data_IF_161428186934
#
_entry.id   IF_161428186934
#
_cell.length_a   1.000
_cell.length_b   1.000
_cell.length_c   1.000
_cell.angle_alpha   90.00
_cell.angle_beta   90.00
_cell.angle_gamma   90.00
#
_symmetry.space_group_name_H-M   'P 1'
#
loop_
_entity.id
_entity.type
_entity.pdbx_description
1 polymer ?
2 non-polymer ?
3 non-polymer ?
4 non-polymer ?
5 water ?
#
# COMPACT_ATOMS: atom_id res chain seq x y z
N UNK A 1 -10.39 18.86 12.90
CA UNK A 1 -9.32 18.14 12.23
C UNK A 1 -8.42 17.44 13.24
N UNK A 2 -8.36 16.11 13.15
CA UNK A 2 -7.58 15.32 14.09
C UNK A 2 -6.84 14.22 13.35
N UNK A 3 -5.91 13.59 14.06
CA UNK A 3 -5.39 12.32 13.60
C UNK A 3 -6.48 11.28 13.79
N UNK A 4 -7.23 11.00 12.72
CA UNK A 4 -8.27 9.97 12.72
C UNK A 4 -7.66 8.63 12.33
N UNK A 5 -7.45 7.76 13.31
CA UNK A 5 -6.76 6.50 13.05
C UNK A 5 -7.61 5.54 12.24
N UNK A 6 -8.94 5.57 12.39
CA UNK A 6 -9.78 4.74 11.54
C UNK A 6 -9.64 5.12 10.07
N UNK A 7 -9.61 6.43 9.80
CA UNK A 7 -9.41 6.89 8.43
C UNK A 7 -7.99 6.58 7.95
N UNK A 8 -6.99 6.91 8.77
CA UNK A 8 -5.60 6.73 8.36
C UNK A 8 -5.27 5.26 8.10
N UNK A 9 -5.72 4.37 8.99
CA UNK A 9 -5.42 2.96 8.81
C UNK A 9 -6.16 2.36 7.62
N UNK A 10 -7.34 2.90 7.29
CA UNK A 10 -8.05 2.43 6.11
C UNK A 10 -7.32 2.83 4.83
N UNK A 11 -6.88 4.10 4.76
CA UNK A 11 -6.12 4.53 3.59
C UNK A 11 -4.77 3.82 3.51
N UNK A 12 -4.13 3.60 4.65
CA UNK A 12 -2.86 2.86 4.64
C UNK A 12 -3.07 1.42 4.21
N UNK A 13 -4.13 0.77 4.70
CA UNK A 13 -4.44 -0.58 4.26
C UNK A 13 -4.75 -0.61 2.77
N UNK A 14 -5.37 0.46 2.25
CA UNK A 14 -5.62 0.55 0.81
C UNK A 14 -4.30 0.55 0.03
N UNK A 15 -3.26 1.15 0.60
CA UNK A 15 -1.95 1.14 -0.05
C UNK A 15 -1.27 -0.21 0.03
N UNK A 16 -1.84 -1.17 0.76
CA UNK A 16 -1.34 -2.53 0.73
C UNK A 16 -1.53 -3.22 -0.61
N UNK A 17 -2.50 -2.77 -1.41
CA UNK A 17 -2.69 -3.37 -2.73
C UNK A 17 -1.57 -3.00 -3.68
N UNK A 18 -1.22 -1.73 -3.90
CA UNK A 18 -0.05 -1.44 -4.74
C UNK A 18 1.25 -1.91 -4.12
N UNK A 19 1.35 -1.94 -2.80
CA UNK A 19 2.55 -2.46 -2.16
C UNK A 19 2.74 -3.95 -2.45
N UNK A 20 1.63 -4.69 -2.60
CA UNK A 20 1.74 -6.11 -2.93
C UNK A 20 2.33 -6.33 -4.31
N UNK A 21 2.03 -5.44 -5.27
CA UNK A 21 2.56 -5.62 -6.62
C UNK A 21 4.08 -5.53 -6.62
N UNK A 22 4.63 -4.64 -5.79
CA UNK A 22 6.08 -4.57 -5.63
C UNK A 22 6.65 -5.77 -4.90
N UNK A 23 5.90 -6.32 -3.95
CA UNK A 23 6.39 -7.46 -3.17
C UNK A 23 6.48 -8.73 -4.00
N UNK A 24 5.63 -8.88 -5.02
CA UNK A 24 5.61 -10.05 -5.87
C UNK A 24 6.62 -9.97 -7.01
N UNK A 25 7.57 -9.04 -6.93
CA UNK A 25 8.53 -8.76 -7.97
C UNK A 25 9.84 -9.48 -7.66
N UNK A 26 10.21 -10.41 -8.55
CA UNK A 26 11.45 -11.17 -8.47
C UNK A 26 12.53 -10.48 -9.30
N UNK A 27 13.81 -10.73 -9.01
CA UNK A 27 14.86 -10.12 -9.84
C UNK A 27 14.69 -10.54 -11.30
N UNK A 28 14.48 -9.53 -12.14
CA UNK A 28 14.17 -9.74 -13.55
C UNK A 28 15.40 -9.49 -14.41
N UNK A 29 15.77 -10.49 -15.23
CA UNK A 29 16.89 -10.30 -16.14
C UNK A 29 16.51 -9.37 -17.29
N UNK A 30 15.23 -9.35 -17.67
CA UNK A 30 14.78 -8.44 -18.72
C UNK A 30 14.93 -6.99 -18.28
N UNK A 31 14.69 -6.71 -16.99
CA UNK A 31 14.83 -5.34 -16.50
C UNK A 31 16.29 -4.94 -16.38
N UNK A 32 17.17 -5.87 -16.00
CA UNK A 32 18.58 -5.51 -15.85
C UNK A 32 19.28 -5.36 -17.21
N UNK A 33 18.65 -5.85 -18.27
CA UNK A 33 19.19 -5.71 -19.62
C UNK A 33 18.81 -4.38 -20.24
N UNK A 34 17.75 -3.74 -19.75
CA UNK A 34 17.26 -2.50 -20.32
C UNK A 34 18.27 -1.36 -20.17
N UNK A 35 18.44 -0.59 -21.23
CA UNK A 35 19.26 0.60 -21.18
C UNK A 35 18.55 1.66 -20.36
N UNK A 36 19.18 2.13 -19.30
CA UNK A 36 18.50 3.05 -18.43
C UNK A 36 19.15 4.44 -18.45
N UNK A 37 18.37 5.49 -18.21
CA UNK A 37 18.95 6.83 -18.10
C UNK A 37 19.91 6.92 -16.93
N UNK A 38 20.85 7.86 -17.03
CA UNK A 38 21.90 8.00 -16.02
C UNK A 38 21.33 8.32 -14.65
N UNK A 39 20.16 8.95 -14.59
CA UNK A 39 19.55 9.32 -13.33
C UNK A 39 18.61 8.24 -12.79
N UNK A 40 18.63 7.04 -13.38
CA UNK A 40 17.82 5.95 -12.87
C UNK A 40 18.31 5.58 -11.48
N UNK A 41 17.47 5.62 -10.46
CA UNK A 41 17.91 5.22 -9.12
C UNK A 41 18.12 3.72 -9.05
N UNK A 42 18.93 3.24 -8.11
CA UNK A 42 19.07 1.80 -7.93
C UNK A 42 17.75 1.17 -7.48
N UNK A 43 17.68 -0.15 -7.61
CA UNK A 43 16.42 -0.86 -7.41
C UNK A 43 15.94 -0.73 -5.97
N UNK A 44 16.86 -0.73 -5.01
CA UNK A 44 16.47 -0.71 -3.60
C UNK A 44 15.84 0.62 -3.17
N UNK A 45 16.00 1.68 -3.97
CA UNK A 45 15.46 2.99 -3.60
C UNK A 45 13.94 2.99 -3.71
N UNK A 46 13.40 2.30 -4.71
CA UNK A 46 11.97 2.39 -5.00
C UNK A 46 11.08 1.89 -3.87
N UNK A 47 11.32 0.74 -3.24
CA UNK A 47 10.45 0.35 -2.11
C UNK A 47 10.49 1.31 -0.95
N UNK A 48 11.64 1.95 -0.70
CA UNK A 48 11.73 2.94 0.37
C UNK A 48 10.95 4.20 0.02
N UNK A 49 11.03 4.64 -1.25
CA UNK A 49 10.31 5.84 -1.66
C UNK A 49 8.80 5.62 -1.63
N UNK A 50 8.34 4.47 -2.11
CA UNK A 50 6.89 4.24 -2.20
C UNK A 50 6.28 4.09 -0.81
N UNK A 51 7.00 3.45 0.11
CA UNK A 51 6.51 3.34 1.49
C UNK A 51 6.31 4.71 2.11
N UNK A 52 7.27 5.62 1.90
CA UNK A 52 7.10 6.99 2.38
C UNK A 52 5.89 7.66 1.74
N UNK A 53 5.68 7.44 0.44
CA UNK A 53 4.57 8.08 -0.26
C UNK A 53 3.23 7.52 0.20
N UNK A 54 3.17 6.22 0.49
CA UNK A 54 1.92 5.64 0.99
C UNK A 54 1.49 6.29 2.29
N UNK A 55 2.45 6.56 3.19
CA UNK A 55 2.12 7.22 4.44
C UNK A 55 1.75 8.67 4.22
N UNK A 56 2.45 9.36 3.31
CA UNK A 56 2.13 10.76 3.05
C UNK A 56 0.76 10.89 2.40
N UNK A 57 0.46 10.04 1.41
CA UNK A 57 -0.83 10.15 0.74
C UNK A 57 -1.96 9.65 1.63
N UNK A 58 -1.69 8.73 2.56
CA UNK A 58 -2.73 8.29 3.47
C UNK A 58 -3.02 9.34 4.53
N UNK A 59 -1.98 10.04 5.00
CA UNK A 59 -2.19 11.14 5.93
C UNK A 59 -2.93 12.29 5.27
N UNK A 60 -2.62 12.56 4.00
CA UNK A 60 -3.30 13.63 3.27
C UNK A 60 -4.78 13.31 3.09
N UNK A 61 -5.08 12.08 2.65
CA UNK A 61 -6.47 11.70 2.47
C UNK A 61 -7.22 11.67 3.80
N UNK A 62 -6.53 11.32 4.89
CA UNK A 62 -7.16 11.31 6.20
C UNK A 62 -7.61 12.72 6.60
N UNK A 63 -6.80 13.74 6.29
CA UNK A 63 -7.19 15.11 6.60
C UNK A 63 -8.36 15.56 5.74
N UNK A 64 -8.32 15.25 4.45
CA UNK A 64 -9.37 15.70 3.52
C UNK A 64 -10.69 15.01 3.86
N UNK A 65 -10.65 13.73 4.20
CA UNK A 65 -11.87 12.97 4.45
C UNK A 65 -12.66 13.50 5.64
N UNK A 66 -12.05 14.33 6.48
CA UNK A 66 -12.76 14.94 7.61
C UNK A 66 -13.41 16.27 7.25
N UNK A 67 -13.25 16.73 6.02
CA UNK A 67 -13.67 18.07 5.62
C UNK A 67 -14.93 18.01 4.76
N UNK A 68 -15.84 18.93 5.03
CA UNK A 68 -17.04 19.14 4.22
C UNK A 68 -16.69 19.36 2.74
N UNK A 69 -17.44 18.71 1.87
CA UNK A 69 -17.28 18.92 0.44
C UNK A 69 -16.11 18.19 -0.20
N UNK A 70 -15.60 17.15 0.44
CA UNK A 70 -14.43 16.42 -0.02
C UNK A 70 -14.75 15.34 -1.05
N UNK A 71 -15.99 15.25 -1.52
CA UNK A 71 -16.38 14.11 -2.34
C UNK A 71 -15.57 13.98 -3.62
N UNK A 72 -15.43 15.09 -4.36
CA UNK A 72 -14.69 15.04 -5.62
C UNK A 72 -13.22 14.73 -5.38
N UNK A 73 -12.65 15.27 -4.31
CA UNK A 73 -11.24 15.01 -4.01
C UNK A 73 -11.00 13.54 -3.70
N UNK A 74 -11.91 12.91 -2.94
CA UNK A 74 -11.75 11.50 -2.63
C UNK A 74 -12.04 10.61 -3.83
N UNK A 75 -12.86 11.09 -4.76
CA UNK A 75 -13.06 10.36 -6.01
C UNK A 75 -11.79 10.36 -6.84
N UNK A 76 -11.11 11.50 -6.94
CA UNK A 76 -9.80 11.56 -7.58
C UNK A 76 -8.81 10.66 -6.87
N UNK A 77 -8.85 10.63 -5.53
CA UNK A 77 -7.92 9.81 -4.76
C UNK A 77 -8.11 8.33 -5.06
N UNK A 78 -9.36 7.87 -5.13
CA UNK A 78 -9.61 6.48 -5.49
C UNK A 78 -9.10 6.18 -6.89
N UNK A 79 -9.19 7.14 -7.80
CA UNK A 79 -8.77 6.92 -9.18
C UNK A 79 -7.25 6.78 -9.29
N UNK A 80 -6.50 7.67 -8.61
CA UNK A 80 -5.05 7.61 -8.69
C UNK A 80 -4.50 6.34 -8.06
N UNK A 81 -5.12 5.89 -6.95
CA UNK A 81 -4.66 4.68 -6.30
C UNK A 81 -4.89 3.45 -7.16
N UNK A 82 -6.03 3.40 -7.86
CA UNK A 82 -6.35 2.25 -8.70
C UNK A 82 -5.37 2.15 -9.87
N UNK A 83 -5.09 3.27 -10.55
CA UNK A 83 -4.15 3.23 -11.66
C UNK A 83 -2.71 3.04 -11.17
N UNK A 84 -2.40 3.50 -9.96
CA UNK A 84 -1.12 3.19 -9.35
C UNK A 84 -0.96 1.68 -9.18
N UNK A 85 -2.02 1.00 -8.71
CA UNK A 85 -1.97 -0.44 -8.56
C UNK A 85 -1.84 -1.15 -9.91
N UNK A 86 -2.39 -0.55 -10.96
CA UNK A 86 -2.38 -1.19 -12.28
C UNK A 86 -1.01 -1.13 -12.94
N UNK A 87 -0.21 -0.10 -12.66
CA UNK A 87 0.98 0.17 -13.47
C UNK A 87 2.04 -0.92 -13.31
N UNK A 88 2.37 -1.29 -12.08
CA UNK A 88 3.47 -2.23 -11.86
C UNK A 88 3.27 -3.56 -12.56
N UNK A 89 2.10 -4.22 -12.49
CA UNK A 89 1.94 -5.46 -13.26
C UNK A 89 2.05 -5.28 -14.75
N UNK A 90 1.65 -4.12 -15.29
CA UNK A 90 1.71 -3.91 -16.72
C UNK A 90 3.15 -3.77 -17.19
N UNK A 91 3.96 -3.02 -16.45
CA UNK A 91 5.34 -2.77 -16.86
C UNK A 91 6.23 -3.99 -16.57
N UNK A 92 6.20 -4.48 -15.33
CA UNK A 92 7.12 -5.54 -14.92
C UNK A 92 6.57 -6.94 -15.17
N UNK A 93 5.27 -7.15 -14.95
CA UNK A 93 4.69 -8.47 -15.14
C UNK A 93 4.45 -8.81 -16.60
N UNK A 94 3.72 -7.95 -17.30
CA UNK A 94 3.39 -8.20 -18.70
C UNK A 94 4.44 -7.66 -19.66
N UNK A 95 5.37 -6.83 -19.18
CA UNK A 95 6.42 -6.24 -20.00
C UNK A 95 5.84 -5.52 -21.22
N UNK A 96 4.73 -4.81 -21.00
CA UNK A 96 4.08 -4.01 -22.02
C UNK A 96 4.40 -2.54 -21.75
N UNK A 97 5.53 -2.09 -22.29
CA UNK A 97 6.05 -0.77 -21.93
C UNK A 97 5.17 0.35 -22.47
N UNK A 98 4.59 0.17 -23.66
CA UNK A 98 3.76 1.21 -24.25
C UNK A 98 2.49 1.43 -23.44
N UNK A 99 1.81 0.34 -23.08
CA UNK A 99 0.60 0.47 -22.26
C UNK A 99 0.93 1.01 -20.87
N UNK A 100 2.06 0.61 -20.31
CA UNK A 100 2.47 1.11 -19.01
C UNK A 100 2.68 2.62 -19.04
N UNK A 101 3.18 3.15 -20.16
CA UNK A 101 3.32 4.59 -20.29
C UNK A 101 1.96 5.26 -20.27
N UNK A 102 0.99 4.69 -20.97
CA UNK A 102 -0.37 5.21 -20.92
C UNK A 102 -0.96 5.12 -19.53
N UNK A 103 -0.69 4.02 -18.82
CA UNK A 103 -1.23 3.84 -17.48
C UNK A 103 -0.65 4.88 -16.52
N UNK A 104 0.68 5.06 -16.55
CA UNK A 104 1.31 5.97 -15.61
C UNK A 104 0.98 7.42 -15.94
N UNK A 105 0.69 7.72 -17.20
CA UNK A 105 0.27 9.08 -17.55
C UNK A 105 -1.15 9.35 -17.06
N UNK A 106 -2.01 8.34 -17.10
CA UNK A 106 -3.34 8.48 -16.51
C UNK A 106 -3.22 8.60 -14.99
N UNK A 107 -2.33 7.80 -14.40
CA UNK A 107 -2.06 7.93 -12.96
C UNK A 107 -1.56 9.34 -12.64
N UNK A 108 -0.63 9.86 -13.44
CA UNK A 108 -0.10 11.20 -13.22
C UNK A 108 -1.21 12.24 -13.20
N UNK A 109 -2.14 12.16 -14.16
CA UNK A 109 -3.23 13.14 -14.22
C UNK A 109 -4.11 13.07 -12.98
N UNK A 110 -4.40 11.85 -12.50
CA UNK A 110 -5.23 11.72 -11.31
C UNK A 110 -4.49 12.12 -10.05
N UNK A 111 -3.17 11.90 -10.02
CA UNK A 111 -2.36 12.40 -8.91
C UNK A 111 -2.37 13.93 -8.90
N UNK A 112 -2.23 14.55 -10.08
CA UNK A 112 -2.31 16.00 -10.16
C UNK A 112 -3.70 16.51 -9.82
N UNK A 113 -4.75 15.82 -10.28
CA UNK A 113 -6.10 16.23 -9.95
C UNK A 113 -6.39 16.10 -8.47
N UNK A 114 -5.89 15.03 -7.84
CA UNK A 114 -6.06 14.88 -6.40
C UNK A 114 -5.34 15.99 -5.64
N UNK A 115 -4.09 16.29 -6.02
CA UNK A 115 -3.34 17.33 -5.35
C UNK A 115 -4.03 18.68 -5.46
N UNK A 116 -4.53 19.02 -6.66
CA UNK A 116 -5.25 20.29 -6.83
C UNK A 116 -6.51 20.31 -5.98
N UNK A 117 -7.31 19.24 -6.03
CA UNK A 117 -8.54 19.19 -5.25
C UNK A 117 -8.25 19.22 -3.75
N UNK A 118 -7.13 18.63 -3.34
CA UNK A 118 -6.74 18.67 -1.93
C UNK A 118 -6.38 20.09 -1.52
N UNK A 119 -5.65 20.80 -2.37
CA UNK A 119 -5.28 22.19 -2.07
C UNK A 119 -6.49 23.09 -1.90
N UNK A 120 -7.59 22.79 -2.62
CA UNK A 120 -8.79 23.60 -2.50
C UNK A 120 -9.45 23.46 -1.13
N UNK A 121 -9.22 22.34 -0.44
CA UNK A 121 -9.82 22.08 0.86
C UNK A 121 -8.86 22.25 2.01
N UNK A 122 -7.59 21.86 1.84
CA UNK A 122 -6.62 21.87 2.92
C UNK A 122 -5.23 22.02 2.32
N UNK A 123 -4.51 23.08 2.73
CA UNK A 123 -3.20 23.34 2.15
C UNK A 123 -2.20 22.24 2.51
N UNK A 124 -2.25 21.74 3.75
CA UNK A 124 -1.28 20.73 4.16
C UNK A 124 -1.50 19.42 3.43
N UNK A 125 -2.76 19.07 3.16
CA UNK A 125 -3.04 17.86 2.39
C UNK A 125 -2.52 18.00 0.96
N UNK A 126 -2.61 19.19 0.38
CA UNK A 126 -2.02 19.41 -0.93
C UNK A 126 -0.50 19.37 -0.89
N UNK A 127 0.10 19.93 0.17
CA UNK A 127 1.55 19.91 0.29
C UNK A 127 2.07 18.48 0.42
N UNK A 128 1.34 17.64 1.17
CA UNK A 128 1.74 16.25 1.35
C UNK A 128 1.73 15.47 0.03
N UNK A 129 0.95 15.92 -0.95
CA UNK A 129 0.89 15.26 -2.25
C UNK A 129 1.94 15.78 -3.22
N UNK A 130 2.65 16.86 -2.87
CA UNK A 130 3.65 17.41 -3.79
C UNK A 130 4.80 16.44 -4.05
N UNK A 131 5.42 15.80 -3.04
CA UNK A 131 6.45 14.80 -3.36
C UNK A 131 5.91 13.61 -4.12
N UNK A 132 4.61 13.32 -4.01
CA UNK A 132 4.01 12.25 -4.81
C UNK A 132 3.97 12.63 -6.28
N UNK A 133 3.52 13.85 -6.58
CA UNK A 133 3.48 14.30 -7.98
C UNK A 133 4.88 14.39 -8.58
N UNK A 134 5.86 14.79 -7.77
CA UNK A 134 7.25 14.81 -8.24
C UNK A 134 7.72 13.40 -8.57
N UNK A 135 7.44 12.45 -7.68
CA UNK A 135 7.84 11.07 -7.91
C UNK A 135 7.10 10.47 -9.09
N UNK A 136 5.81 10.81 -9.25
CA UNK A 136 5.06 10.34 -10.40
C UNK A 136 5.63 10.90 -11.70
N UNK A 137 6.15 12.12 -11.68
CA UNK A 137 6.78 12.70 -12.85
C UNK A 137 8.05 11.94 -13.22
N UNK A 138 8.90 11.65 -12.23
CA UNK A 138 10.10 10.87 -12.49
C UNK A 138 9.76 9.47 -12.96
N UNK A 139 8.69 8.88 -12.41
CA UNK A 139 8.27 7.55 -12.83
C UNK A 139 7.81 7.56 -14.28
N UNK A 140 7.05 8.58 -14.69
CA UNK A 140 6.65 8.71 -16.08
C UNK A 140 7.86 8.87 -16.98
N UNK A 141 8.86 9.65 -16.53
CA UNK A 141 10.07 9.81 -17.32
C UNK A 141 10.85 8.52 -17.46
N UNK A 142 10.91 7.72 -16.39
CA UNK A 142 11.61 6.45 -16.44
C UNK A 142 10.92 5.49 -17.41
N UNK A 143 9.59 5.46 -17.40
CA UNK A 143 8.85 4.62 -18.34
C UNK A 143 9.09 5.08 -19.78
N UNK A 144 9.12 6.41 -20.00
CA UNK A 144 9.32 6.92 -21.35
C UNK A 144 10.71 6.62 -21.86
N UNK A 145 11.74 6.85 -21.04
CA UNK A 145 13.11 6.59 -21.47
C UNK A 145 13.40 5.11 -21.64
N UNK A 146 12.80 4.24 -20.82
CA UNK A 146 13.01 2.81 -20.98
C UNK A 146 12.49 2.32 -22.31
N UNK A 147 11.35 2.84 -22.76
CA UNK A 147 10.80 2.45 -24.05
C UNK A 147 11.61 3.04 -25.20
N UNK A 148 12.02 4.30 -25.04
CA UNK A 148 12.75 5.00 -26.09
C UNK A 148 14.18 4.49 -26.25
N UNK A 149 14.80 3.99 -25.18
CA UNK A 149 16.18 3.52 -25.21
C UNK A 149 16.35 2.03 -25.47
N UNK A 150 15.27 1.27 -25.62
CA UNK A 150 15.39 -0.18 -25.73
C UNK A 150 14.58 -0.72 -26.89
N UNK A 151 14.83 -1.99 -27.20
CA UNK A 151 13.99 -2.74 -28.12
C UNK A 151 12.64 -3.02 -27.49
N UNK A 152 11.58 -2.92 -28.28
CA UNK A 152 10.22 -3.18 -27.81
C UNK A 152 9.56 -4.20 -28.73
N UNK A 153 9.06 -5.28 -28.14
CA UNK A 153 8.32 -6.31 -28.83
C UNK A 153 6.86 -5.91 -28.98
N UNK A 154 6.20 -6.30 -30.08
CA UNK A 154 4.76 -6.06 -30.19
C UNK A 154 4.00 -6.72 -29.06
N UNK A 155 2.97 -6.03 -28.57
CA UNK A 155 2.09 -6.59 -27.56
C UNK A 155 0.90 -7.27 -28.23
N UNK A 156 -0.02 -7.78 -27.42
CA UNK A 156 -1.21 -8.43 -27.95
C UNK A 156 -2.09 -7.43 -28.67
N UNK A 157 -2.61 -7.83 -29.84
CA UNK A 157 -3.47 -6.96 -30.63
C UNK A 157 -4.85 -6.83 -30.02
N UNK B 2 -30.49 12.77 -9.24
CA UNK B 2 -29.40 13.32 -8.44
C UNK B 2 -28.09 12.82 -9.01
N UNK B 3 -27.79 13.27 -10.22
CA UNK B 3 -26.60 12.83 -10.93
C UNK B 3 -25.54 13.93 -10.88
N UNK B 4 -24.56 13.78 -10.01
CA UNK B 4 -23.39 14.64 -10.04
C UNK B 4 -22.49 13.98 -11.08
N UNK B 5 -22.54 14.52 -12.30
CA UNK B 5 -21.91 13.83 -13.41
C UNK B 5 -20.39 13.85 -13.29
N UNK B 6 -19.83 14.90 -12.69
CA UNK B 6 -18.39 14.92 -12.43
C UNK B 6 -17.98 13.81 -11.47
N UNK B 7 -18.79 13.59 -10.43
CA UNK B 7 -18.49 12.53 -9.46
C UNK B 7 -18.61 11.15 -10.09
N UNK B 8 -19.72 10.88 -10.77
CA UNK B 8 -19.95 9.55 -11.32
C UNK B 8 -18.91 9.20 -12.38
N UNK B 9 -18.58 10.16 -13.26
CA UNK B 9 -17.61 9.88 -14.31
C UNK B 9 -16.21 9.71 -13.75
N UNK B 10 -15.90 10.36 -12.63
CA UNK B 10 -14.61 10.13 -11.97
C UNK B 10 -14.55 8.72 -11.38
N UNK B 11 -15.63 8.31 -10.69
CA UNK B 11 -15.68 6.95 -10.16
C UNK B 11 -15.71 5.91 -11.26
N UNK B 12 -16.43 6.19 -12.35
CA UNK B 12 -16.45 5.27 -13.48
C UNK B 12 -15.07 5.17 -14.12
N UNK B 13 -14.39 6.30 -14.30
CA UNK B 13 -13.03 6.27 -14.83
C UNK B 13 -12.08 5.53 -13.92
N UNK B 14 -12.29 5.60 -12.61
CA UNK B 14 -11.47 4.84 -11.68
C UNK B 14 -11.60 3.34 -11.91
N UNK B 15 -12.79 2.89 -12.31
CA UNK B 15 -13.00 1.48 -12.62
C UNK B 15 -12.38 1.09 -13.96
N UNK B 16 -11.86 2.05 -14.72
CA UNK B 16 -11.09 1.71 -15.91
C UNK B 16 -9.80 0.99 -15.60
N UNK B 17 -9.26 1.17 -14.39
CA UNK B 17 -8.04 0.46 -14.02
C UNK B 17 -8.30 -1.03 -13.83
N UNK B 18 -9.26 -1.48 -13.01
CA UNK B 18 -9.54 -2.93 -12.97
C UNK B 18 -10.10 -3.47 -14.26
N UNK B 19 -10.87 -2.67 -15.01
CA UNK B 19 -11.34 -3.14 -16.31
C UNK B 19 -10.19 -3.36 -17.28
N UNK B 20 -9.13 -2.55 -17.16
CA UNK B 20 -7.96 -2.73 -18.02
C UNK B 20 -7.25 -4.04 -17.71
N UNK B 21 -7.21 -4.46 -16.44
CA UNK B 21 -6.54 -5.70 -16.10
C UNK B 21 -7.23 -6.89 -16.74
N UNK B 22 -8.56 -6.85 -16.85
CA UNK B 22 -9.26 -7.90 -17.55
C UNK B 22 -9.02 -7.89 -19.04
N UNK B 23 -8.85 -6.71 -19.64
CA UNK B 23 -8.62 -6.63 -21.07
C UNK B 23 -7.20 -7.09 -21.44
N UNK B 24 -6.21 -6.81 -20.58
CA UNK B 24 -4.84 -7.20 -20.88
C UNK B 24 -4.48 -8.58 -20.36
N UNK B 25 -5.46 -9.35 -19.89
CA UNK B 25 -5.19 -10.63 -19.26
C UNK B 25 -6.43 -11.52 -19.37
N UNK B 26 -6.90 -11.72 -20.59
CA UNK B 26 -8.03 -12.62 -20.78
C UNK B 26 -7.61 -14.03 -20.37
N UNK B 27 -8.53 -14.84 -19.86
CA UNK B 27 -8.19 -16.23 -19.53
C UNK B 27 -7.74 -16.99 -20.77
N UNK B 28 -6.55 -17.56 -20.69
CA UNK B 28 -5.93 -18.27 -21.80
C UNK B 28 -6.19 -19.77 -21.65
N UNK B 29 -5.36 -20.60 -22.27
CA UNK B 29 -5.53 -22.04 -22.15
C UNK B 29 -5.15 -22.54 -20.77
N UNK B 30 -4.33 -21.78 -20.02
CA UNK B 30 -4.01 -22.19 -18.65
C UNK B 30 -5.26 -22.19 -17.79
N UNK B 31 -6.17 -21.25 -18.03
CA UNK B 31 -7.41 -21.22 -17.27
C UNK B 31 -8.37 -22.33 -17.71
N UNK B 32 -8.39 -22.66 -19.00
CA UNK B 32 -9.31 -23.70 -19.46
C UNK B 32 -8.85 -25.10 -19.07
N UNK B 33 -7.57 -25.27 -18.75
CA UNK B 33 -7.04 -26.56 -18.34
C UNK B 33 -7.25 -26.81 -16.86
N UNK B 34 -7.47 -25.77 -16.07
CA UNK B 34 -7.67 -25.94 -14.64
C UNK B 34 -8.96 -26.70 -14.36
N UNK B 35 -8.95 -27.50 -13.30
CA UNK B 35 -10.16 -28.18 -12.87
C UNK B 35 -11.13 -27.16 -12.30
N UNK B 36 -12.39 -27.25 -12.70
CA UNK B 36 -13.34 -26.24 -12.28
C UNK B 36 -14.38 -26.82 -11.33
N UNK B 37 -14.91 -26.01 -10.41
CA UNK B 37 -16.05 -26.44 -9.61
C UNK B 37 -17.26 -26.69 -10.49
N UNK B 38 -18.16 -27.55 -10.01
CA UNK B 38 -19.30 -27.94 -10.82
C UNK B 38 -20.20 -26.74 -11.14
N UNK B 39 -20.18 -25.72 -10.29
CA UNK B 39 -20.99 -24.52 -10.46
C UNK B 39 -20.26 -23.41 -11.22
N UNK B 40 -19.16 -23.72 -11.88
CA UNK B 40 -18.39 -22.71 -12.62
C UNK B 40 -19.24 -22.07 -13.73
N UNK B 41 -19.40 -20.75 -13.73
CA UNK B 41 -20.18 -20.10 -14.79
C UNK B 41 -19.43 -20.10 -16.12
N UNK B 42 -20.16 -19.96 -17.23
CA UNK B 42 -19.49 -19.83 -18.53
C UNK B 42 -18.71 -18.54 -18.65
N UNK B 43 -17.87 -18.48 -19.68
CA UNK B 43 -16.91 -17.37 -19.82
C UNK B 43 -17.63 -16.03 -19.98
N UNK B 44 -18.75 -16.01 -20.71
CA UNK B 44 -19.43 -14.75 -21.01
C UNK B 44 -20.08 -14.12 -19.78
N UNK B 45 -20.22 -14.84 -18.68
CA UNK B 45 -20.86 -14.29 -17.51
C UNK B 45 -19.99 -13.21 -16.86
N UNK B 46 -18.67 -13.43 -16.85
CA UNK B 46 -17.77 -12.52 -16.12
C UNK B 46 -17.74 -11.11 -16.70
N UNK B 47 -17.59 -10.89 -18.01
CA UNK B 47 -17.64 -9.50 -18.50
C UNK B 47 -18.98 -8.84 -18.27
N UNK B 48 -20.07 -9.60 -18.30
CA UNK B 48 -21.39 -9.03 -18.02
C UNK B 48 -21.52 -8.66 -16.54
N UNK B 49 -21.01 -9.52 -15.65
CA UNK B 49 -21.12 -9.23 -14.22
C UNK B 49 -20.27 -8.03 -13.83
N UNK B 50 -19.02 -7.98 -14.29
CA UNK B 50 -18.12 -6.92 -13.85
C UNK B 50 -18.49 -5.58 -14.46
N UNK B 51 -18.93 -5.57 -15.73
CA UNK B 51 -19.37 -4.31 -16.33
C UNK B 51 -20.55 -3.73 -15.57
N UNK B 52 -21.53 -4.57 -15.22
CA UNK B 52 -22.66 -4.11 -14.43
C UNK B 52 -22.22 -3.58 -13.06
N UNK B 53 -21.29 -4.30 -12.41
CA UNK B 53 -20.89 -3.91 -11.06
C UNK B 53 -20.12 -2.60 -11.04
N UNK B 54 -19.28 -2.36 -12.06
CA UNK B 54 -18.54 -1.10 -12.13
C UNK B 54 -19.50 0.07 -12.25
N UNK B 55 -20.56 -0.08 -13.04
CA UNK B 55 -21.55 0.98 -13.15
C UNK B 55 -22.36 1.12 -11.86
N UNK B 56 -22.70 -0.02 -11.23
CA UNK B 56 -23.47 0.02 -10.00
C UNK B 56 -22.66 0.63 -8.85
N UNK B 57 -21.40 0.22 -8.71
CA UNK B 57 -20.59 0.74 -7.61
C UNK B 57 -20.20 2.20 -7.82
N UNK B 58 -20.11 2.65 -9.06
CA UNK B 58 -19.82 4.05 -9.32
C UNK B 58 -21.03 4.93 -9.05
N UNK B 59 -22.22 4.44 -9.36
CA UNK B 59 -23.45 5.17 -9.04
C UNK B 59 -23.65 5.28 -7.53
N UNK B 60 -23.33 4.21 -6.79
CA UNK B 60 -23.47 4.25 -5.34
C UNK B 60 -22.49 5.24 -4.72
N UNK B 61 -21.23 5.21 -5.16
CA UNK B 61 -20.23 6.12 -4.62
C UNK B 61 -20.55 7.57 -4.93
N UNK B 62 -21.16 7.84 -6.10
CA UNK B 62 -21.55 9.20 -6.43
C UNK B 62 -22.58 9.74 -5.45
N UNK B 63 -23.54 8.91 -5.04
CA UNK B 63 -24.54 9.35 -4.07
C UNK B 63 -23.91 9.61 -2.71
N UNK B 64 -23.02 8.71 -2.26
CA UNK B 64 -22.42 8.83 -0.94
C UNK B 64 -21.50 10.05 -0.88
N UNK B 65 -20.75 10.31 -1.95
CA UNK B 65 -19.76 11.39 -1.96
C UNK B 65 -20.38 12.77 -1.81
N UNK B 66 -21.68 12.91 -2.00
CA UNK B 66 -22.37 14.18 -1.81
C UNK B 66 -22.87 14.40 -0.39
N UNK B 67 -22.65 13.43 0.50
CA UNK B 67 -23.29 13.40 1.81
C UNK B 67 -22.32 13.76 2.93
N UNK B 68 -22.85 14.49 3.92
CA UNK B 68 -22.11 14.77 5.16
C UNK B 68 -21.60 13.48 5.79
N UNK B 69 -20.34 13.50 6.20
CA UNK B 69 -19.76 12.39 6.94
C UNK B 69 -19.38 11.18 6.11
N UNK B 70 -19.20 11.33 4.81
CA UNK B 70 -18.93 10.20 3.92
C UNK B 70 -17.46 9.81 3.87
N UNK B 71 -16.60 10.41 4.69
CA UNK B 71 -15.16 10.19 4.55
C UNK B 71 -14.77 8.74 4.75
N UNK B 72 -15.26 8.11 5.82
CA UNK B 72 -14.91 6.73 6.09
C UNK B 72 -15.45 5.79 5.02
N UNK B 73 -16.66 6.06 4.52
CA UNK B 73 -17.23 5.22 3.48
C UNK B 73 -16.40 5.28 2.20
N UNK B 74 -15.93 6.47 1.82
CA UNK B 74 -15.13 6.59 0.61
C UNK B 74 -13.73 6.04 0.81
N UNK B 75 -13.23 6.01 2.06
CA UNK B 75 -11.98 5.34 2.34
C UNK B 75 -12.11 3.83 2.15
N UNK B 76 -13.21 3.24 2.62
CA UNK B 76 -13.48 1.84 2.34
C UNK B 76 -13.61 1.60 0.84
N UNK B 77 -14.27 2.52 0.13
CA UNK B 77 -14.46 2.36 -1.30
C UNK B 77 -13.12 2.37 -2.04
N UNK B 78 -12.21 3.27 -1.66
CA UNK B 78 -10.88 3.28 -2.28
C UNK B 78 -10.14 1.98 -1.99
N UNK B 79 -10.34 1.39 -0.82
CA UNK B 79 -9.62 0.18 -0.45
C UNK B 79 -10.11 -1.01 -1.27
N UNK B 80 -11.42 -1.17 -1.42
CA UNK B 80 -11.95 -2.30 -2.18
C UNK B 80 -11.57 -2.19 -3.64
N UNK B 81 -11.56 -0.97 -4.19
CA UNK B 81 -11.21 -0.80 -5.60
C UNK B 81 -9.75 -1.13 -5.86
N UNK B 82 -8.86 -0.76 -4.95
CA UNK B 82 -7.44 -1.04 -5.13
C UNK B 82 -7.18 -2.54 -5.12
N UNK B 83 -7.77 -3.27 -4.17
CA UNK B 83 -7.60 -4.71 -4.13
C UNK B 83 -8.35 -5.40 -5.26
N UNK B 84 -9.46 -4.80 -5.72
CA UNK B 84 -10.12 -5.28 -6.93
C UNK B 84 -9.19 -5.22 -8.13
N UNK B 85 -8.46 -4.10 -8.28
CA UNK B 85 -7.51 -3.97 -9.37
C UNK B 85 -6.34 -4.93 -9.23
N UNK B 86 -5.97 -5.27 -8.00
CA UNK B 86 -4.79 -6.10 -7.74
C UNK B 86 -5.02 -7.57 -8.11
N UNK B 87 -6.26 -8.05 -8.01
CA UNK B 87 -6.49 -9.50 -8.03
C UNK B 87 -6.14 -10.12 -9.39
N UNK B 88 -6.64 -9.53 -10.48
CA UNK B 88 -6.45 -10.15 -11.79
C UNK B 88 -4.98 -10.35 -12.15
N UNK B 89 -4.08 -9.37 -11.97
CA UNK B 89 -2.66 -9.64 -12.28
C UNK B 89 -2.06 -10.74 -11.42
N UNK B 90 -2.50 -10.89 -10.18
CA UNK B 90 -1.92 -11.92 -9.31
C UNK B 90 -2.38 -13.31 -9.75
N UNK B 91 -3.66 -13.47 -10.05
CA UNK B 91 -4.19 -14.79 -10.39
C UNK B 91 -3.87 -15.16 -11.84
N UNK B 92 -4.20 -14.29 -12.78
CA UNK B 92 -4.06 -14.64 -14.20
C UNK B 92 -2.68 -14.29 -14.74
N UNK B 93 -2.10 -13.18 -14.33
CA UNK B 93 -0.80 -12.79 -14.83
C UNK B 93 0.32 -13.59 -14.20
N UNK B 94 0.40 -13.58 -12.87
CA UNK B 94 1.45 -14.28 -12.15
C UNK B 94 1.10 -15.72 -11.80
N UNK B 95 -0.16 -16.11 -11.93
CA UNK B 95 -0.62 -17.46 -11.58
C UNK B 95 -0.22 -17.82 -10.14
N UNK B 96 -0.38 -16.85 -9.24
CA UNK B 96 -0.14 -17.06 -7.81
C UNK B 96 -1.49 -17.20 -7.14
N UNK B 97 -2.01 -18.43 -7.18
CA UNK B 97 -3.39 -18.67 -6.77
C UNK B 97 -3.57 -18.52 -5.27
N UNK B 98 -2.56 -18.92 -4.49
CA UNK B 98 -2.65 -18.79 -3.03
C UNK B 98 -2.66 -17.31 -2.63
N UNK B 99 -1.77 -16.51 -3.21
CA UNK B 99 -1.74 -15.08 -2.93
C UNK B 99 -3.03 -14.41 -3.39
N UNK B 100 -3.57 -14.84 -4.54
CA UNK B 100 -4.81 -14.26 -5.04
C UNK B 100 -5.96 -14.50 -4.08
N UNK B 101 -5.98 -15.65 -3.39
CA UNK B 101 -7.04 -15.90 -2.42
C UNK B 101 -6.98 -14.91 -1.28
N UNK B 102 -5.77 -14.60 -0.79
CA UNK B 102 -5.63 -13.58 0.24
C UNK B 102 -6.10 -12.22 -0.27
N UNK B 103 -5.81 -11.91 -1.54
CA UNK B 103 -6.19 -10.63 -2.10
C UNK B 103 -7.71 -10.50 -2.17
N UNK B 104 -8.38 -11.54 -2.67
CA UNK B 104 -9.83 -11.47 -2.84
C UNK B 104 -10.55 -11.51 -1.50
N UNK B 105 -9.93 -12.14 -0.49
CA UNK B 105 -10.54 -12.16 0.83
C UNK B 105 -10.45 -10.79 1.50
N UNK B 106 -9.33 -10.09 1.30
CA UNK B 106 -9.22 -8.72 1.80
C UNK B 106 -10.18 -7.81 1.04
N UNK B 107 -10.28 -7.98 -0.28
CA UNK B 107 -11.26 -7.22 -1.05
C UNK B 107 -12.68 -7.47 -0.54
N UNK B 108 -13.01 -8.73 -0.26
CA UNK B 108 -14.33 -9.06 0.26
C UNK B 108 -14.63 -8.29 1.54
N UNK B 109 -13.65 -8.22 2.45
CA UNK B 109 -13.87 -7.51 3.71
C UNK B 109 -14.12 -6.03 3.47
N UNK B 110 -13.39 -5.43 2.53
CA UNK B 110 -13.58 -4.01 2.24
C UNK B 110 -14.86 -3.76 1.46
N UNK B 111 -15.28 -4.71 0.62
CA UNK B 111 -16.57 -4.59 -0.05
C UNK B 111 -17.69 -4.65 0.98
N UNK B 112 -17.58 -5.56 1.96
CA UNK B 112 -18.57 -5.63 3.03
C UNK B 112 -18.53 -4.38 3.89
N UNK B 113 -17.34 -3.87 4.19
CA UNK B 113 -17.23 -2.65 4.99
C UNK B 113 -17.80 -1.45 4.24
N UNK B 114 -17.55 -1.36 2.93
CA UNK B 114 -18.12 -0.29 2.14
C UNK B 114 -19.65 -0.37 2.13
N UNK B 115 -20.18 -1.58 1.92
CA UNK B 115 -21.63 -1.75 1.92
C UNK B 115 -22.25 -1.33 3.25
N UNK B 116 -21.63 -1.72 4.36
CA UNK B 116 -22.14 -1.32 5.67
C UNK B 116 -22.09 0.20 5.83
N UNK B 117 -20.96 0.81 5.49
CA UNK B 117 -20.83 2.26 5.62
C UNK B 117 -21.78 2.99 4.70
N UNK B 118 -22.05 2.44 3.52
CA UNK B 118 -22.99 3.08 2.60
C UNK B 118 -24.41 3.06 3.17
N UNK B 119 -24.81 1.94 3.77
CA UNK B 119 -26.12 1.84 4.39
C UNK B 119 -26.30 2.86 5.51
N UNK B 120 -25.21 3.21 6.19
CA UNK B 120 -25.30 4.20 7.27
C UNK B 120 -25.62 5.60 6.74
N UNK B 121 -25.29 5.88 5.48
CA UNK B 121 -25.50 7.19 4.89
C UNK B 121 -26.66 7.24 3.91
N UNK B 122 -26.85 6.19 3.11
CA UNK B 122 -27.86 6.19 2.05
C UNK B 122 -28.28 4.77 1.77
N UNK B 123 -29.58 4.49 1.91
CA UNK B 123 -30.07 3.12 1.74
C UNK B 123 -29.86 2.63 0.32
N UNK B 124 -30.07 3.49 -0.68
CA UNK B 124 -29.95 3.07 -2.06
C UNK B 124 -28.49 2.76 -2.43
N UNK B 125 -27.55 3.52 -1.88
CA UNK B 125 -26.14 3.24 -2.13
C UNK B 125 -25.75 1.89 -1.55
N UNK B 126 -26.30 1.54 -0.39
CA UNK B 126 -26.05 0.21 0.17
C UNK B 126 -26.68 -0.89 -0.64
N UNK B 127 -27.89 -0.66 -1.15
CA UNK B 127 -28.58 -1.67 -1.96
C UNK B 127 -27.80 -1.95 -3.23
N UNK B 128 -27.24 -0.91 -3.86
CA UNK B 128 -26.47 -1.09 -5.08
C UNK B 128 -25.21 -1.93 -4.85
N UNK B 129 -24.71 -1.98 -3.62
CA UNK B 129 -23.52 -2.77 -3.30
C UNK B 129 -23.84 -4.20 -2.93
N UNK B 130 -25.12 -4.55 -2.74
CA UNK B 130 -25.47 -5.93 -2.37
C UNK B 130 -25.10 -6.94 -3.46
N UNK B 131 -25.44 -6.72 -4.74
CA UNK B 131 -24.97 -7.65 -5.77
C UNK B 131 -23.46 -7.71 -5.89
N UNK B 132 -22.75 -6.65 -5.51
CA UNK B 132 -21.30 -6.67 -5.50
C UNK B 132 -20.78 -7.64 -4.42
N UNK B 133 -21.33 -7.54 -3.21
CA UNK B 133 -20.91 -8.43 -2.14
C UNK B 133 -21.24 -9.88 -2.46
N UNK B 134 -22.38 -10.12 -3.12
CA UNK B 134 -22.73 -11.46 -3.55
C UNK B 134 -21.72 -11.98 -4.57
N UNK B 135 -21.40 -11.15 -5.57
CA UNK B 135 -20.45 -11.57 -6.59
C UNK B 135 -19.05 -11.74 -6.02
N UNK B 136 -18.66 -10.86 -5.09
CA UNK B 136 -17.36 -11.01 -4.44
C UNK B 136 -17.29 -12.31 -3.64
N UNK B 137 -18.42 -12.74 -3.07
CA UNK B 137 -18.45 -14.02 -2.37
C UNK B 137 -18.27 -15.17 -3.36
N UNK B 138 -18.98 -15.11 -4.50
CA UNK B 138 -18.81 -16.13 -5.52
C UNK B 138 -17.40 -16.10 -6.08
N UNK B 139 -16.79 -14.91 -6.19
CA UNK B 139 -15.43 -14.80 -6.68
C UNK B 139 -14.44 -15.45 -5.71
N UNK B 140 -14.63 -15.24 -4.40
CA UNK B 140 -13.77 -15.89 -3.42
C UNK B 140 -13.88 -17.40 -3.48
N UNK B 141 -15.11 -17.90 -3.70
CA UNK B 141 -15.28 -19.35 -3.83
C UNK B 141 -14.58 -19.92 -5.05
N UNK B 142 -14.62 -19.19 -6.17
CA UNK B 142 -13.93 -19.65 -7.37
C UNK B 142 -12.43 -19.70 -7.16
N UNK B 143 -11.87 -18.70 -6.47
CA UNK B 143 -10.45 -18.73 -6.15
C UNK B 143 -10.11 -19.90 -5.22
N UNK B 144 -10.99 -20.15 -4.24
CA UNK B 144 -10.75 -21.25 -3.30
C UNK B 144 -10.86 -22.59 -4.01
N UNK B 145 -11.89 -22.77 -4.84
CA UNK B 145 -12.07 -24.04 -5.54
C UNK B 145 -10.97 -24.28 -6.56
N UNK B 146 -10.43 -23.21 -7.16
CA UNK B 146 -9.32 -23.39 -8.08
C UNK B 146 -8.11 -23.99 -7.39
N UNK B 147 -7.84 -23.58 -6.15
CA UNK B 147 -6.71 -24.16 -5.42
C UNK B 147 -7.01 -25.57 -4.95
N UNK B 148 -8.23 -25.80 -4.45
CA UNK B 148 -8.55 -27.11 -3.90
C UNK B 148 -8.68 -28.18 -4.98
N UNK B 149 -9.08 -27.79 -6.19
CA UNK B 149 -9.27 -28.74 -7.28
C UNK B 149 -8.02 -28.87 -8.16
N UNK B 150 -6.97 -28.12 -7.87
CA UNK B 150 -5.75 -28.15 -8.66
C UNK B 150 -4.52 -28.15 -7.77
N UNK B 151 -4.62 -28.81 -6.60
CA UNK B 151 -3.57 -28.75 -5.60
C UNK B 151 -2.28 -29.44 -6.05
N UNK B 152 -2.36 -30.32 -7.04
CA UNK B 152 -1.16 -30.96 -7.57
C UNK B 152 -0.38 -30.04 -8.51
N UNK B 153 -0.87 -28.83 -8.77
CA UNK B 153 -0.13 -27.86 -9.56
C UNK B 153 0.68 -26.96 -8.63
N UNK B 154 1.96 -26.72 -8.91
CA UNK B 154 2.76 -25.87 -8.01
C UNK B 154 2.23 -24.46 -7.88
N UNK B 155 1.59 -23.92 -8.92
CA UNK B 155 1.08 -22.56 -8.85
C UNK B 155 -0.11 -22.41 -7.92
N UNK B 156 -0.72 -23.52 -7.48
CA UNK B 156 -1.84 -23.46 -6.55
C UNK B 156 -1.42 -23.45 -5.09
N UNK B 157 -0.17 -23.80 -4.80
CA UNK B 157 0.30 -23.91 -3.42
C UNK B 157 1.19 -22.74 -3.02
N UNK C 2 9.42 23.85 25.70
CA UNK C 2 10.59 23.87 26.58
C UNK C 2 11.53 22.72 26.27
N UNK C 3 12.82 23.04 26.11
CA UNK C 3 13.83 22.03 25.80
C UNK C 3 14.45 21.55 27.10
N UNK C 4 14.01 20.37 27.57
CA UNK C 4 14.60 19.72 28.73
C UNK C 4 15.78 18.88 28.26
N UNK C 5 17.00 19.39 28.45
CA UNK C 5 18.16 18.70 27.94
C UNK C 5 18.47 17.44 28.74
N UNK C 6 18.17 17.44 30.04
CA UNK C 6 18.34 16.22 30.84
C UNK C 6 17.42 15.12 30.34
N UNK C 7 16.18 15.47 30.01
CA UNK C 7 15.22 14.49 29.51
C UNK C 7 15.66 13.93 28.16
N UNK C 8 16.01 14.82 27.22
CA UNK C 8 16.36 14.37 25.87
C UNK C 8 17.59 13.48 25.88
N UNK C 9 18.61 13.85 26.65
CA UNK C 9 19.84 13.05 26.68
C UNK C 9 19.62 11.70 27.34
N UNK C 10 18.69 11.61 28.30
CA UNK C 10 18.37 10.32 28.90
C UNK C 10 17.67 9.41 27.90
N UNK C 11 16.68 9.95 27.17
CA UNK C 11 16.03 9.17 26.12
C UNK C 11 17.00 8.80 25.02
N UNK C 12 17.91 9.72 24.67
CA UNK C 12 18.92 9.42 23.68
C UNK C 12 19.88 8.34 24.16
N UNK C 13 20.28 8.42 25.44
CA UNK C 13 21.13 7.37 26.00
C UNK C 13 20.43 6.01 25.98
N UNK C 14 19.11 6.00 26.16
CA UNK C 14 18.36 4.75 26.07
C UNK C 14 18.47 4.12 24.69
N UNK C 15 18.56 4.94 23.64
CA UNK C 15 18.74 4.45 22.29
C UNK C 15 20.15 3.94 22.03
N UNK C 16 21.07 4.11 22.99
CA UNK C 16 22.37 3.48 22.89
C UNK C 16 22.33 1.98 22.95
N UNK C 17 21.28 1.41 23.55
CA UNK C 17 21.17 -0.05 23.60
C UNK C 17 20.92 -0.67 22.23
N UNK C 18 19.90 -0.26 21.46
CA UNK C 18 19.77 -0.80 20.10
C UNK C 18 20.92 -0.40 19.19
N UNK C 19 21.51 0.78 19.40
CA UNK C 19 22.68 1.18 18.62
C UNK C 19 23.88 0.29 18.89
N UNK C 20 23.99 -0.27 20.11
CA UNK C 20 25.12 -1.12 20.46
C UNK C 20 25.19 -2.37 19.61
N UNK C 21 24.04 -2.89 19.17
CA UNK C 21 23.98 -4.11 18.38
C UNK C 21 24.75 -3.99 17.07
N UNK C 22 24.87 -2.77 16.53
CA UNK C 22 25.64 -2.58 15.32
C UNK C 22 27.09 -2.99 15.47
N UNK C 23 27.64 -2.86 16.68
CA UNK C 23 29.03 -3.27 16.91
C UNK C 23 29.17 -4.79 16.84
N UNK C 24 28.10 -5.52 17.15
CA UNK C 24 28.09 -6.97 17.16
C UNK C 24 27.79 -7.58 15.79
N UNK C 25 27.95 -6.82 14.72
CA UNK C 25 27.56 -7.25 13.38
C UNK C 25 28.79 -7.27 12.47
N UNK C 26 28.77 -8.17 11.50
CA UNK C 26 29.87 -8.32 10.57
C UNK C 26 29.37 -8.47 9.14
N UNK C 27 30.19 -8.09 8.16
CA UNK C 27 29.84 -8.35 6.75
C UNK C 27 29.70 -9.84 6.50
N UNK C 28 28.66 -10.20 5.74
CA UNK C 28 28.34 -11.61 5.55
C UNK C 28 29.15 -12.18 4.39
N UNK C 29 29.20 -13.51 4.34
CA UNK C 29 29.98 -14.21 3.34
C UNK C 29 29.37 -14.08 1.95
N UNK C 30 30.21 -14.31 0.94
CA UNK C 30 29.77 -14.24 -0.45
C UNK C 30 28.73 -15.30 -0.78
N UNK C 31 28.81 -16.44 -0.11
CA UNK C 31 27.89 -17.57 -0.39
C UNK C 31 26.57 -17.37 0.35
N UNK C 32 26.47 -16.34 1.19
CA UNK C 32 25.22 -16.03 1.94
C UNK C 32 24.39 -15.00 1.17
N UNK C 33 24.82 -14.58 -0.01
CA UNK C 33 24.14 -13.49 -0.78
C UNK C 33 22.70 -13.85 -1.15
N UNK C 34 22.44 -15.10 -1.53
CA UNK C 34 21.10 -15.56 -1.96
C UNK C 34 20.09 -15.43 -0.79
N UNK C 35 20.53 -15.68 0.44
CA UNK C 35 19.62 -15.67 1.63
C UNK C 35 18.97 -14.29 1.81
N UNK C 36 19.70 -13.20 1.57
CA UNK C 36 19.15 -11.82 1.72
C UNK C 36 18.11 -11.46 0.63
N UNK C 37 17.07 -10.65 0.96
CA UNK C 37 16.11 -10.16 -0.04
C UNK C 37 16.83 -9.39 -1.14
N UNK C 38 16.30 -9.52 -2.36
CA UNK C 38 16.99 -8.92 -3.50
C UNK C 38 16.90 -7.39 -3.49
N UNK C 39 15.84 -6.84 -2.89
CA UNK C 39 15.67 -5.38 -2.81
C UNK C 39 16.26 -4.83 -1.52
N UNK C 40 17.10 -5.59 -0.84
CA UNK C 40 17.74 -5.14 0.38
C UNK C 40 18.62 -3.94 0.10
N UNK C 41 18.44 -2.82 0.81
CA UNK C 41 19.30 -1.66 0.61
C UNK C 41 20.71 -1.95 1.09
N UNK C 42 21.70 -1.17 0.66
CA UNK C 42 23.07 -1.39 1.13
C UNK C 42 23.18 -1.19 2.63
N UNK C 43 24.28 -1.70 3.19
CA UNK C 43 24.43 -1.78 4.63
C UNK C 43 24.44 -0.40 5.28
N UNK C 44 25.05 0.59 4.60
CA UNK C 44 25.20 1.91 5.20
C UNK C 44 23.87 2.65 5.37
N UNK C 45 22.80 2.19 4.72
CA UNK C 45 21.52 2.88 4.83
C UNK C 45 20.92 2.68 6.21
N UNK C 46 21.08 1.48 6.79
CA UNK C 46 20.42 1.18 8.06
C UNK C 46 20.91 2.04 9.21
N UNK C 47 22.22 2.22 9.46
CA UNK C 47 22.63 3.13 10.54
C UNK C 47 22.23 4.57 10.31
N UNK C 48 22.14 5.00 9.05
CA UNK C 48 21.74 6.37 8.76
C UNK C 48 20.27 6.60 9.14
N UNK C 49 19.40 5.64 8.82
CA UNK C 49 17.99 5.78 9.16
C UNK C 49 17.77 5.69 10.66
N UNK C 50 18.41 4.71 11.32
CA UNK C 50 18.15 4.48 12.73
C UNK C 50 18.73 5.59 13.60
N UNK C 51 19.91 6.11 13.24
CA UNK C 51 20.46 7.24 13.99
C UNK C 51 19.54 8.44 13.91
N UNK C 52 18.98 8.72 12.73
CA UNK C 52 18.00 9.80 12.59
C UNK C 52 16.79 9.53 13.46
N UNK C 53 16.33 8.27 13.49
CA UNK C 53 15.13 7.94 14.26
C UNK C 53 15.37 8.04 15.75
N UNK C 54 16.58 7.69 16.21
CA UNK C 54 16.89 7.81 17.63
C UNK C 54 16.79 9.25 18.10
N UNK C 55 17.26 10.20 17.29
CA UNK C 55 17.17 11.61 17.64
C UNK C 55 15.73 12.10 17.57
N UNK C 56 14.98 11.67 16.54
CA UNK C 56 13.59 12.09 16.40
C UNK C 56 12.73 11.54 17.51
N UNK C 57 12.87 10.25 17.83
CA UNK C 57 12.02 9.64 18.85
C UNK C 57 12.39 10.12 20.25
N UNK C 58 13.65 10.49 20.48
CA UNK C 58 14.03 11.00 21.79
C UNK C 58 13.54 12.43 21.99
N UNK C 59 13.53 13.23 20.93
CA UNK C 59 12.96 14.56 21.01
C UNK C 59 11.45 14.51 21.23
N UNK C 60 10.78 13.54 20.60
CA UNK C 60 9.34 13.39 20.79
C UNK C 60 9.01 12.99 22.22
N UNK C 61 9.76 12.02 22.77
CA UNK C 61 9.52 11.59 24.14
C UNK C 61 9.81 12.70 25.14
N UNK C 62 10.80 13.55 24.86
CA UNK C 62 11.10 14.66 25.76
C UNK C 62 9.93 15.62 25.87
N UNK C 63 9.26 15.91 24.74
CA UNK C 63 8.10 16.79 24.78
C UNK C 63 6.94 16.14 25.53
N UNK C 64 6.70 14.86 25.30
CA UNK C 64 5.59 14.17 25.95
C UNK C 64 5.83 14.07 27.45
N UNK C 65 7.07 13.78 27.86
CA UNK C 65 7.38 13.56 29.27
C UNK C 65 7.19 14.80 30.12
N UNK C 66 7.09 15.98 29.51
CA UNK C 66 6.85 17.22 30.24
C UNK C 66 5.37 17.53 30.42
N UNK C 67 4.47 16.71 29.88
CA UNK C 67 3.06 17.02 29.83
C UNK C 67 2.28 16.15 30.81
N UNK C 68 1.30 16.76 31.48
CA UNK C 68 0.37 16.03 32.32
C UNK C 68 -0.30 14.91 31.54
N UNK C 69 -0.43 13.75 32.18
CA UNK C 69 -1.11 12.63 31.57
C UNK C 69 -0.26 11.83 30.60
N UNK C 70 1.07 11.91 30.73
CA UNK C 70 2.00 11.25 29.82
C UNK C 70 2.23 9.79 30.17
N UNK C 71 1.54 9.24 31.18
CA UNK C 71 1.87 7.91 31.67
C UNK C 71 1.69 6.83 30.61
N UNK C 72 0.52 6.81 29.97
CA UNK C 72 0.24 5.76 28.99
C UNK C 72 1.14 5.89 27.77
N UNK C 73 1.43 7.12 27.33
CA UNK C 73 2.28 7.31 26.17
C UNK C 73 3.70 6.83 26.43
N UNK C 74 4.25 7.13 27.61
CA UNK C 74 5.61 6.71 27.93
C UNK C 74 5.68 5.22 28.20
N UNK C 75 4.58 4.61 28.64
CA UNK C 75 4.54 3.15 28.75
C UNK C 75 4.61 2.51 27.37
N UNK C 76 3.86 3.04 26.41
CA UNK C 76 3.99 2.57 25.03
C UNK C 76 5.40 2.82 24.50
N UNK C 77 5.98 3.97 24.85
CA UNK C 77 7.32 4.29 24.37
C UNK C 77 8.35 3.30 24.89
N UNK C 78 8.26 2.92 26.17
CA UNK C 78 9.16 1.92 26.71
C UNK C 78 8.96 0.57 26.00
N UNK C 79 7.72 0.26 25.63
CA UNK C 79 7.44 -1.02 25.00
C UNK C 79 8.03 -1.09 23.59
N UNK C 80 7.86 -0.03 22.79
CA UNK C 80 8.39 -0.04 21.44
C UNK C 80 9.91 -0.07 21.45
N UNK C 81 10.53 0.64 22.40
CA UNK C 81 11.99 0.66 22.48
C UNK C 81 12.54 -0.70 22.88
N UNK C 82 11.85 -1.39 23.79
CA UNK C 82 12.32 -2.70 24.22
C UNK C 82 12.25 -3.72 23.09
N UNK C 83 11.14 -3.74 22.35
CA UNK C 83 11.03 -4.66 21.23
C UNK C 83 11.93 -4.22 20.06
N UNK C 84 12.15 -2.92 19.92
CA UNK C 84 13.15 -2.45 18.98
C UNK C 84 14.54 -2.96 19.35
N UNK C 85 14.87 -2.89 20.66
CA UNK C 85 16.16 -3.39 21.12
C UNK C 85 16.27 -4.90 20.96
N UNK C 86 15.15 -5.62 21.09
CA UNK C 86 15.20 -7.07 20.97
C UNK C 86 15.35 -7.51 19.52
N UNK C 87 14.75 -6.77 18.59
CA UNK C 87 14.66 -7.23 17.20
C UNK C 87 16.02 -7.23 16.52
N UNK C 88 16.77 -6.14 16.66
CA UNK C 88 18.03 -5.98 15.93
C UNK C 88 19.03 -7.10 16.17
N UNK C 89 19.31 -7.53 17.41
CA UNK C 89 20.23 -8.68 17.57
C UNK C 89 19.68 -9.96 16.96
N UNK C 90 18.38 -10.18 17.03
CA UNK C 90 17.80 -11.42 16.52
C UNK C 90 17.83 -11.42 15.00
N UNK C 91 17.47 -10.30 14.37
CA UNK C 91 17.40 -10.25 12.92
C UNK C 91 18.79 -10.16 12.29
N UNK C 92 19.60 -9.20 12.74
CA UNK C 92 20.89 -8.98 12.09
C UNK C 92 22.00 -9.84 12.70
N UNK C 93 22.01 -9.99 14.02
CA UNK C 93 23.03 -10.77 14.70
C UNK C 93 22.84 -12.28 14.66
N UNK C 94 21.69 -12.75 15.14
CA UNK C 94 21.44 -14.18 15.23
C UNK C 94 20.83 -14.77 13.96
N UNK C 95 20.34 -13.94 13.04
CA UNK C 95 19.77 -14.39 11.77
C UNK C 95 18.65 -15.43 11.99
N UNK C 96 17.78 -15.17 12.96
CA UNK C 96 16.61 -16.01 13.23
C UNK C 96 15.41 -15.27 12.65
N UNK C 97 15.15 -15.51 11.36
CA UNK C 97 14.22 -14.68 10.60
C UNK C 97 12.77 -14.87 11.05
N UNK C 98 12.36 -16.09 11.37
CA UNK C 98 10.98 -16.32 11.79
C UNK C 98 10.68 -15.64 13.12
N UNK C 99 11.58 -15.79 14.10
CA UNK C 99 11.39 -15.14 15.38
C UNK C 99 11.46 -13.63 15.26
N UNK C 100 12.39 -13.13 14.43
CA UNK C 100 12.54 -11.69 14.24
C UNK C 100 11.29 -11.08 13.61
N UNK C 101 10.61 -11.81 12.72
CA UNK C 101 9.38 -11.29 12.12
C UNK C 101 8.29 -11.07 13.17
N UNK C 102 8.14 -12.01 14.11
CA UNK C 102 7.17 -11.83 15.17
C UNK C 102 7.53 -10.64 16.04
N UNK C 103 8.82 -10.45 16.32
CA UNK C 103 9.25 -9.34 17.16
C UNK C 103 8.98 -8.01 16.48
N UNK C 104 9.31 -7.91 15.19
CA UNK C 104 9.18 -6.63 14.49
C UNK C 104 7.72 -6.27 14.27
N UNK C 105 6.84 -7.27 14.21
CA UNK C 105 5.41 -6.97 14.09
C UNK C 105 4.86 -6.45 15.41
N UNK C 106 5.34 -6.97 16.53
CA UNK C 106 4.98 -6.41 17.83
C UNK C 106 5.56 -5.01 17.99
N UNK C 107 6.80 -4.81 17.54
CA UNK C 107 7.40 -3.48 17.56
C UNK C 107 6.57 -2.50 16.72
N UNK C 108 6.13 -2.93 15.54
CA UNK C 108 5.31 -2.07 14.68
C UNK C 108 4.06 -1.61 15.40
N UNK C 109 3.37 -2.54 16.09
CA UNK C 109 2.15 -2.20 16.79
C UNK C 109 2.41 -1.20 17.91
N UNK C 110 3.52 -1.39 18.64
CA UNK C 110 3.83 -0.48 19.74
C UNK C 110 4.31 0.87 19.24
N UNK C 111 4.99 0.91 18.09
CA UNK C 111 5.34 2.19 17.48
C UNK C 111 4.08 2.93 17.07
N UNK C 112 3.11 2.21 16.49
CA UNK C 112 1.84 2.83 16.15
C UNK C 112 1.08 3.27 17.39
N UNK C 113 1.12 2.46 18.45
CA UNK C 113 0.45 2.83 19.69
C UNK C 113 1.11 4.04 20.32
N UNK C 114 2.44 4.11 20.28
CA UNK C 114 3.14 5.29 20.79
C UNK C 114 2.77 6.53 19.98
N UNK C 115 2.77 6.41 18.66
CA UNK C 115 2.39 7.53 17.80
C UNK C 115 0.99 8.00 18.11
N UNK C 116 0.06 7.06 18.29
CA UNK C 116 -1.32 7.42 18.64
C UNK C 116 -1.37 8.14 19.98
N UNK C 117 -0.70 7.60 20.99
CA UNK C 117 -0.70 8.24 22.32
C UNK C 117 0.02 9.58 22.29
N UNK C 118 1.08 9.71 21.47
CA UNK C 118 1.79 10.98 21.40
C UNK C 118 0.94 12.06 20.76
N UNK C 119 0.21 11.72 19.68
CA UNK C 119 -0.65 12.70 19.03
C UNK C 119 -1.74 13.21 19.97
N UNK C 120 -2.19 12.38 20.91
CA UNK C 120 -3.22 12.79 21.85
C UNK C 120 -2.73 13.87 22.82
N UNK C 121 -1.42 13.96 23.05
CA UNK C 121 -0.85 14.92 23.99
C UNK C 121 -0.17 16.10 23.31
N UNK C 122 0.51 15.86 22.19
CA UNK C 122 1.29 16.90 21.52
C UNK C 122 1.38 16.54 20.05
N UNK C 123 0.90 17.45 19.19
CA UNK C 123 0.88 17.18 17.76
C UNK C 123 2.28 17.03 17.19
N UNK C 124 3.23 17.84 17.66
CA UNK C 124 4.58 17.77 17.13
C UNK C 124 5.28 16.47 17.53
N UNK C 125 5.02 15.98 18.74
CA UNK C 125 5.58 14.71 19.15
C UNK C 125 5.03 13.56 18.29
N UNK C 126 3.76 13.65 17.94
CA UNK C 126 3.20 12.64 17.03
C UNK C 126 3.78 12.73 15.63
N UNK C 127 3.99 13.95 15.14
CA UNK C 127 4.56 14.14 13.81
C UNK C 127 5.97 13.56 13.74
N UNK C 128 6.76 13.74 14.81
CA UNK C 128 8.12 13.23 14.85
C UNK C 128 8.16 11.70 14.76
N UNK C 129 7.07 11.02 15.12
CA UNK C 129 7.02 9.56 15.04
C UNK C 129 6.60 9.03 13.68
N UNK C 130 6.14 9.90 12.78
CA UNK C 130 5.73 9.44 11.46
C UNK C 130 6.87 8.80 10.68
N UNK C 131 8.06 9.40 10.60
CA UNK C 131 9.17 8.70 9.91
C UNK C 131 9.56 7.39 10.57
N UNK C 132 9.31 7.25 11.87
CA UNK C 132 9.57 5.98 12.55
C UNK C 132 8.62 4.90 12.07
N UNK C 133 7.32 5.20 12.01
CA UNK C 133 6.35 4.22 11.54
C UNK C 133 6.60 3.86 10.08
N UNK C 134 7.06 4.80 9.27
CA UNK C 134 7.41 4.51 7.89
C UNK C 134 8.55 3.51 7.81
N UNK C 135 9.62 3.75 8.58
CA UNK C 135 10.77 2.86 8.53
C UNK C 135 10.45 1.49 9.12
N UNK C 136 9.64 1.45 10.18
CA UNK C 136 9.22 0.18 10.74
C UNK C 136 8.40 -0.64 9.75
N UNK C 137 7.61 0.03 8.91
CA UNK C 137 6.86 -0.68 7.89
C UNK C 137 7.78 -1.28 6.83
N UNK C 138 8.73 -0.49 6.34
CA UNK C 138 9.69 -1.03 5.38
C UNK C 138 10.54 -2.13 5.98
N UNK C 139 10.87 -1.99 7.27
CA UNK C 139 11.64 -3.03 7.95
C UNK C 139 10.85 -4.33 8.08
N UNK C 140 9.57 -4.23 8.42
CA UNK C 140 8.72 -5.42 8.49
C UNK C 140 8.64 -6.11 7.13
N UNK C 141 8.55 -5.33 6.05
CA UNK C 141 8.53 -5.93 4.73
C UNK C 141 9.82 -6.65 4.40
N UNK C 142 10.95 -6.08 4.80
CA UNK C 142 12.23 -6.74 4.58
C UNK C 142 12.34 -8.02 5.40
N UNK C 143 11.86 -7.98 6.66
CA UNK C 143 11.87 -9.18 7.49
C UNK C 143 10.98 -10.27 6.91
N UNK C 144 9.84 -9.89 6.35
CA UNK C 144 8.93 -10.89 5.79
C UNK C 144 9.58 -11.62 4.61
N UNK C 145 10.19 -10.87 3.69
CA UNK C 145 10.86 -11.51 2.57
C UNK C 145 12.07 -12.32 3.02
N UNK C 146 12.77 -11.83 4.05
CA UNK C 146 13.87 -12.60 4.63
C UNK C 146 13.36 -13.90 5.24
N UNK C 147 12.18 -13.85 5.87
CA UNK C 147 11.58 -15.06 6.42
C UNK C 147 11.11 -15.99 5.32
N UNK C 148 10.60 -15.41 4.22
CA UNK C 148 10.08 -16.22 3.12
C UNK C 148 11.19 -17.04 2.47
N UNK C 149 12.44 -16.61 2.61
CA UNK C 149 13.58 -17.32 2.04
C UNK C 149 14.12 -18.38 2.99
N UNK C 150 13.55 -18.47 4.18
CA UNK C 150 13.97 -19.38 5.25
C UNK C 150 15.48 -19.58 5.36
#
# INVERSE_FOLDING_TARGET
MNMDWALFLTFLAACGAPATTGALLKPDEWYDNLNKPWWNPPRWVFPLAWTSLYFLMSLAAMRVAQLEGSGQALAFYAAQLAFNTLWTPVFFGMKRMATALAVVMVMWLFVAATMWAFFQLDTWAGVLFVPYLIWATATTGLNFEAMRLNWNRPEARA
MNMDWALFLTFLAACGAPATTGALLKPDEWYDNLNKPWWNPPRWVFPLAWTSLYFLMSLAAMRVAQLEGSGQALAFYAAQLAFNTLWTPVFFGMKRMATALAVVMVMWLFVAATMWAFFQLDTWAGVLFVPYLIWATATTGLNFEAMRLNWNRPEARA
MNMDWALFLTFLAACGAPATTGALLKPDEWYDNLNKPWWNPPRWVFPLAWTSLYFLMSLAAMRVAQLEGSGQALAFYAAQLAFNTLWTPVFFGMKRMATALAVVMVMWLFVAATMWAFFQLDTWAGVLFVPYLIWATATTGLNFEAMRLNWNRPEARA
#
